data_IF_719748830443
#
_entry.id   IF_719748830443
#
_cell.length_a   1.000
_cell.length_b   1.000
_cell.length_c   1.000
_cell.angle_alpha   90.00
_cell.angle_beta   90.00
_cell.angle_gamma   90.00
#
_symmetry.space_group_name_H-M   'P 1'
#
loop_
_entity.id
_entity.type
_entity.pdbx_description
1 polymer ?
#
# COMPACT_ATOMS: atom_id res chain seq x y z
N UNK A 1 -0.47 6.91 17.21
CA UNK A 1 -0.72 5.36 16.50
C UNK A 1 -2.27 5.58 16.13
N UNK A 2 -2.05 5.02 15.20
CA UNK A 2 -3.49 5.21 14.69
C UNK A 2 -3.56 3.40 14.30
N UNK A 3 -5.38 3.31 14.57
CA UNK A 3 -5.59 2.16 14.52
C UNK A 3 -7.21 2.12 13.69
N UNK A 4 -6.88 1.24 12.81
CA UNK A 4 -8.44 0.84 12.09
C UNK A 4 -8.69 -0.48 12.42
N UNK A 5 -10.33 -0.57 12.89
CA UNK A 5 -10.31 -2.05 12.93
C UNK A 5 -11.26 -2.00 12.34
N UNK A 6 -11.93 -2.95 11.37
CA UNK A 6 -13.01 -3.24 10.38
C UNK A 6 -13.32 -4.58 10.57
N UNK A 7 -14.49 -5.15 10.53
CA UNK A 7 -15.01 -6.11 11.21
C UNK A 7 -14.08 -7.55 11.20
N UNK A 8 -13.55 -7.57 9.79
CA UNK A 8 -12.13 -8.98 9.35
C UNK A 8 -10.40 -8.43 9.73
N UNK A 9 -10.37 -6.98 9.97
CA UNK A 9 -9.27 -7.12 10.53
C UNK A 9 -8.50 -5.55 11.19
N UNK A 10 -7.35 -5.46 11.56
CA UNK A 10 -6.49 -4.73 11.84
C UNK A 10 -5.84 -3.93 10.96
N UNK A 11 -5.57 -2.89 11.51
CA UNK A 11 -4.50 -2.20 10.52
C UNK A 11 -3.77 -0.95 11.89
N UNK A 12 -2.63 -1.01 11.74
CA UNK A 12 -1.56 -0.23 12.80
C UNK A 12 -0.56 0.27 12.17
N UNK A 13 -0.43 1.58 12.60
CA UNK A 13 0.63 2.57 12.34
C UNK A 13 1.59 3.55 13.18
N UNK A 14 2.91 3.00 13.14
CA UNK A 14 4.02 3.72 14.01
C UNK A 14 4.29 4.92 12.77
N UNK A 15 5.60 5.70 13.88
CA UNK A 15 6.92 6.09 12.98
C UNK A 15 7.70 5.21 12.25
N UNK A 16 7.94 4.16 12.74
CA UNK A 16 9.19 3.42 12.24
C UNK A 16 8.42 1.95 11.79
N UNK A 17 7.05 1.44 12.02
CA UNK A 17 6.03 0.36 11.28
C UNK A 17 5.17 0.51 11.16
N UNK A 18 4.43 -0.22 10.40
CA UNK A 18 3.30 -0.56 9.70
C UNK A 18 2.69 -2.00 9.98
N UNK A 19 1.48 -2.34 10.11
CA UNK A 19 1.33 -3.56 10.19
C UNK A 19 -0.21 -3.48 10.05
N UNK A 20 -0.78 -4.68 9.32
CA UNK A 20 -1.75 -4.96 9.00
C UNK A 20 -2.39 -6.69 9.32
N UNK A 21 -3.31 -6.80 9.61
CA UNK A 21 -3.54 -8.29 9.90
C UNK A 21 -5.12 -8.72 9.78
N UNK A 22 -5.30 -10.34 9.49
CA UNK A 22 -6.98 -10.48 9.40
C UNK A 22 -6.55 -11.05 10.80
N UNK A 23 -8.12 -10.96 11.59
CA UNK A 23 -8.18 -11.47 13.00
C UNK A 23 -8.22 -12.87 13.44
N UNK A 24 -8.91 -13.57 12.09
CA UNK A 24 -9.02 -15.09 12.29
C UNK A 24 -6.96 -15.31 11.63
N UNK A 25 -6.05 -15.07 10.71
CA UNK A 25 -5.14 -15.28 11.14
C UNK A 25 -4.19 -15.13 12.03
N UNK A 26 -4.92 -13.89 12.50
CA UNK A 26 -4.08 -13.46 14.01
C UNK A 26 -4.22 -14.61 15.33
N UNK A 27 -5.93 -14.65 14.95
CA UNK A 27 -6.29 -15.95 16.51
C UNK A 27 -5.10 -17.23 15.48
N UNK A 28 -5.50 -17.91 14.76
CA UNK A 28 -4.65 -19.10 14.28
C UNK A 28 -3.08 -18.75 14.99
N UNK A 29 -2.16 -17.29 14.88
CA UNK A 29 -0.81 -17.24 15.26
C UNK A 29 -0.94 -17.65 16.17
N UNK A 30 -1.73 -17.56 17.11
CA UNK A 30 -1.44 -17.87 18.83
C UNK A 30 -1.55 -18.86 18.60
N UNK A 31 -2.04 -19.50 18.42
CA UNK A 31 -1.79 -21.53 18.21
C UNK A 31 -0.65 -21.77 17.84
N UNK A 32 -0.06 -21.14 16.84
CA UNK A 32 1.35 -21.17 16.08
C UNK A 32 2.97 -20.47 16.84
N UNK A 33 2.69 -19.93 18.35
CA UNK A 33 3.63 -19.05 18.75
C UNK A 33 4.82 -18.88 18.61
N UNK A 34 5.50 -19.94 17.68
CA UNK A 34 7.07 -19.83 17.13
C UNK A 34 7.37 -19.77 15.63
N UNK A 35 5.43 -19.92 15.41
CA UNK A 35 5.79 -20.04 13.49
C UNK A 35 6.69 -18.65 13.00
N UNK A 36 6.33 -17.68 13.01
CA UNK A 36 6.89 -16.31 12.60
C UNK A 36 8.40 -15.99 12.65
N UNK A 37 8.53 -17.10 13.91
CA UNK A 37 10.12 -16.66 14.65
C UNK A 37 11.14 -17.68 13.66
N UNK A 38 10.82 -18.81 13.64
CA UNK A 38 10.87 -19.55 13.12
C UNK A 38 11.11 -19.49 11.63
N UNK A 39 10.13 -19.13 10.81
CA UNK A 39 10.04 -18.36 9.42
C UNK A 39 10.92 -17.48 9.31
N UNK A 40 11.09 -16.69 10.32
CA UNK A 40 12.05 -15.32 10.19
C UNK A 40 14.05 -15.78 9.68
N UNK A 41 13.75 -17.32 11.28
CA UNK A 41 15.35 -18.21 11.10
C UNK A 41 15.68 -18.68 9.70
N UNK A 42 14.50 -19.19 8.96
CA UNK A 42 14.74 -19.67 7.65
C UNK A 42 15.06 -18.62 6.93
N UNK A 43 14.34 -17.92 6.53
CA UNK A 43 14.56 -16.29 5.47
C UNK A 43 15.39 -15.60 5.65
N UNK A 44 16.81 -15.54 6.89
CA UNK A 44 17.75 -14.74 7.12
C UNK A 44 18.78 -15.60 7.29
N UNK A 45 18.59 -17.14 7.28
CA UNK A 45 19.62 -18.50 7.32
C UNK A 45 20.54 -18.07 5.92
N UNK A 46 21.26 -18.47 5.89
CA UNK A 46 23.02 -18.61 4.84
C UNK A 46 22.30 -19.76 3.74
N UNK A 47 21.50 -20.55 4.68
CA UNK A 47 21.18 -21.42 3.58
C UNK A 47 19.91 -20.97 2.68
N UNK A 48 18.90 -20.07 2.82
CA UNK A 48 18.35 -19.32 2.21
C UNK A 48 18.67 -18.69 1.51
N UNK A 49 19.40 -17.35 1.49
CA UNK A 49 19.92 -16.63 1.12
C UNK A 49 21.05 -17.66 -0.22
N UNK A 50 21.59 -18.77 -0.35
CA UNK A 50 22.23 -19.53 -1.29
C UNK A 50 20.99 -20.39 -1.99
N UNK A 51 19.71 -20.16 -1.68
CA UNK A 51 18.72 -21.28 -2.61
C UNK A 51 18.23 -20.74 -3.90
N UNK A 52 17.82 -21.93 -4.34
CA UNK A 52 17.27 -21.45 -5.77
C UNK A 52 16.12 -21.54 -5.99
N UNK A 53 15.24 -21.22 -7.08
CA UNK A 53 13.96 -21.71 -7.38
C UNK A 53 13.51 -22.98 -6.91
N UNK A 54 13.00 -23.45 -6.71
CA UNK A 54 12.48 -24.58 -6.27
C UNK A 54 12.45 -25.41 -5.19
N UNK A 55 14.11 -24.58 -4.70
CA UNK A 55 14.35 -25.13 -3.33
C UNK A 55 13.56 -24.99 -1.84
N UNK A 56 13.49 -26.09 -1.18
CA UNK A 56 12.39 -26.02 0.09
C UNK A 56 13.50 -26.11 1.36
N UNK A 57 13.36 -25.21 1.81
CA UNK A 57 13.47 -25.35 3.50
C UNK A 57 13.22 -25.88 4.76
N UNK A 58 12.72 -26.37 5.37
CA UNK A 58 12.02 -27.31 6.46
C UNK A 58 12.89 -26.91 8.06
N UNK A 59 12.27 -26.50 8.52
CA UNK A 59 12.17 -26.04 10.09
C UNK A 59 11.02 -25.81 10.88
N UNK A 60 11.18 -26.84 11.79
CA UNK A 60 10.05 -26.74 13.13
C UNK A 60 8.88 -26.71 12.63
N UNK A 61 8.38 -27.87 11.88
CA UNK A 61 6.93 -28.15 11.27
C UNK A 61 6.35 -27.05 10.01
N UNK A 62 7.75 -25.99 9.59
CA UNK A 62 7.28 -25.41 8.60
C UNK A 62 8.54 -25.52 7.49
N UNK A 63 7.84 -25.27 6.24
CA UNK A 63 8.63 -25.51 5.16
C UNK A 63 8.27 -24.03 4.04
N UNK A 64 9.47 -23.92 4.12
CA UNK A 64 9.65 -22.23 2.86
C UNK A 64 10.12 -22.87 1.63
N UNK A 65 9.40 -23.00 0.43
CA UNK A 65 9.89 -22.89 -1.24
C UNK A 65 9.60 -22.11 -1.44
N UNK A 66 11.25 -21.90 -2.41
CA UNK A 66 11.83 -19.99 -3.22
C UNK A 66 11.03 -20.51 -4.17
N UNK A 67 9.86 -19.67 -4.50
CA UNK A 67 8.76 -20.21 -6.16
C UNK A 67 9.30 -19.10 -7.16
N UNK A 68 10.19 -17.91 -6.57
CA UNK A 68 10.61 -17.08 -7.14
C UNK A 68 11.40 -16.13 -7.13
N UNK A 69 12.50 -15.71 -7.25
CA UNK A 69 13.66 -14.67 -6.81
C UNK A 69 13.70 -13.48 -7.42
N UNK A 70 13.47 -12.14 -7.54
CA UNK A 70 13.92 -11.35 -8.33
C UNK A 70 14.89 -10.12 -7.20
N UNK A 71 15.92 -9.78 -8.25
CA UNK A 71 16.92 -8.75 -7.80
C UNK A 71 16.28 -7.81 -7.18
N UNK A 72 15.19 -7.01 -8.12
CA UNK A 72 14.68 -5.92 -7.47
C UNK A 72 13.40 -6.16 -6.74
N UNK A 73 12.82 -7.27 -6.68
CA UNK A 73 11.27 -7.29 -5.68
C UNK A 73 11.83 -8.36 -4.70
N UNK A 74 13.37 -8.75 -4.50
CA UNK A 74 13.44 -9.75 -3.66
C UNK A 74 12.40 -11.05 -4.05
N UNK A 75 12.52 -12.16 -2.83
CA UNK A 75 11.87 -13.41 -2.81
C UNK A 75 10.43 -13.79 -2.87
N UNK A 76 9.83 -14.87 -3.82
CA UNK A 76 8.11 -14.82 -3.96
C UNK A 76 8.24 -16.42 -3.00
N UNK A 77 7.50 -16.86 -2.13
CA UNK A 77 7.20 -17.96 -1.45
C UNK A 77 6.45 -18.92 -0.85
N UNK A 78 6.03 -19.63 -1.02
CA UNK A 78 5.40 -20.49 -0.63
C UNK A 78 5.48 -20.86 1.07
N UNK A 79 4.95 -20.81 2.04
CA UNK A 79 4.74 -21.69 3.02
C UNK A 79 3.89 -22.38 3.65
N UNK A 80 4.25 -23.71 3.72
CA UNK A 80 3.35 -24.31 4.90
C UNK A 80 3.85 -24.47 5.84
N UNK A 81 2.47 -24.98 6.82
CA UNK A 81 2.33 -24.94 8.20
C UNK A 81 0.96 -25.77 8.57
N UNK A 82 1.03 -26.83 9.52
CA UNK A 82 -0.03 -27.96 9.59
C UNK A 82 -0.87 -27.44 8.95
N UNK A 83 -0.72 -27.94 7.33
CA UNK A 83 -0.94 -28.17 6.37
C UNK A 83 -2.29 -27.16 5.87
N UNK A 84 -1.69 -25.91 6.05
CA UNK A 84 -1.83 -24.73 5.59
C UNK A 84 -1.35 -24.07 4.73
N UNK A 85 -1.27 -23.83 3.60
CA UNK A 85 -0.64 -23.16 2.78
C UNK A 85 -0.77 -21.59 2.74
N UNK A 86 0.13 -20.60 2.48
CA UNK A 86 0.42 -19.54 2.52
C UNK A 86 1.62 -19.23 1.04
N UNK A 87 1.23 -17.52 0.58
CA UNK A 87 2.24 -17.13 -0.15
C UNK A 87 2.39 -16.16 0.42
N UNK A 88 4.04 -15.62 0.57
CA UNK A 88 4.23 -14.26 1.18
C UNK A 88 5.60 -13.76 0.02
N UNK A 89 5.64 -12.09 0.25
CA UNK A 89 6.29 -11.60 -0.48
C UNK A 89 7.17 -10.50 -0.02
N UNK A 90 8.23 -11.00 -0.19
CA UNK A 90 9.67 -10.04 0.62
C UNK A 90 10.19 -9.28 -0.34
N UNK A 91 9.91 -7.73 0.19
CA UNK A 91 10.57 -7.04 -0.82
C UNK A 91 11.55 -6.50 -0.14
N UNK A 92 12.84 -6.68 -1.27
CA UNK A 92 13.97 -5.99 -1.01
C UNK A 92 14.73 -4.91 -1.19
N UNK A 93 14.75 -3.47 -0.45
CA UNK A 93 15.04 -2.29 -0.37
C UNK A 93 13.39 -1.70 -0.73
N UNK A 94 13.68 0.13 0.01
CA UNK A 94 12.43 0.76 -0.58
C UNK A 94 13.00 1.21 -2.00
N UNK A 95 12.19 0.39 -2.91
CA UNK A 95 12.01 1.58 -4.00
C UNK A 95 11.05 2.37 -3.42
N UNK A 96 11.27 3.33 -3.26
CA UNK A 96 10.63 4.68 -4.57
C UNK A 96 9.29 5.27 -4.14
N UNK A 97 8.91 6.15 -3.49
CA UNK A 97 8.18 7.83 -3.31
C UNK A 97 6.90 6.19 -3.50
N UNK A 98 6.34 5.98 -2.54
CA UNK A 98 5.26 5.12 -2.06
C UNK A 98 4.45 4.13 -3.17
N UNK A 99 5.86 3.32 -3.93
CA UNK A 99 4.75 1.83 -4.13
C UNK A 99 5.28 0.39 -3.97
N UNK A 100 3.87 -0.16 -3.52
CA UNK A 100 3.77 -1.55 -2.98
C UNK A 100 4.95 -2.39 -1.67
N UNK A 101 4.61 -1.32 -0.70
CA UNK A 101 4.58 -2.26 0.67
C UNK A 101 3.80 -2.81 1.30
N UNK A 102 4.51 -4.55 2.05
CA UNK A 102 3.03 -5.49 1.91
C UNK A 102 2.20 -4.94 3.14
N UNK A 103 1.94 -3.80 3.68
CA UNK A 103 1.15 -3.27 4.39
C UNK A 103 0.31 -2.83 3.62
N UNK A 104 0.71 -2.09 2.69
CA UNK A 104 -0.19 -0.88 1.30
C UNK A 104 -0.71 -2.32 0.59
N UNK A 105 -0.42 -3.26 0.22
CA UNK A 105 -1.08 -4.45 -0.52
C UNK A 105 -2.12 -4.57 0.33
N UNK A 106 -1.45 -5.13 1.88
CA UNK A 106 -2.78 -5.71 2.73
C UNK A 106 -4.01 -4.82 2.20
N UNK A 107 -3.61 -3.47 3.25
CA UNK A 107 -5.06 -2.08 3.13
C UNK A 107 -5.87 -2.22 1.56
N UNK A 108 -4.94 -1.91 0.64
CA UNK A 108 -5.78 -1.74 -0.70
C UNK A 108 -6.36 -2.76 -1.19
N UNK A 109 -5.65 -4.62 -0.88
CA UNK A 109 -7.13 -5.87 -1.06
C UNK A 109 -7.98 -5.37 -0.29
N UNK A 110 -8.00 -4.98 0.83
CA UNK A 110 -9.25 -4.73 1.26
C UNK A 110 -10.25 -4.13 1.13
N UNK A 111 -9.83 -2.70 0.72
CA UNK A 111 -10.55 -1.97 -0.02
C UNK A 111 -10.91 -2.44 -1.69
N UNK A 112 -10.57 -2.66 -2.58
CA UNK A 112 -10.98 -3.41 -3.37
C UNK A 112 -11.92 -4.36 -2.91
N UNK A 113 -11.93 -5.08 -2.31
CA UNK A 113 -12.94 -6.41 -1.83
C UNK A 113 -14.31 -5.52 -1.62
N UNK A 114 -14.34 -4.14 -0.77
CA UNK A 114 -15.13 -3.39 -0.48
C UNK A 114 -15.83 -3.02 -2.01
N UNK A 115 -14.84 -2.28 -2.67
CA UNK A 115 -15.34 -1.93 -4.17
C UNK A 115 -16.25 -3.00 -4.99
N UNK A 116 -15.58 -4.16 -4.82
CA UNK A 116 -15.89 -5.52 -5.73
C UNK A 116 -17.14 -6.33 -5.18
N UNK A 117 -17.58 -5.78 -4.01
CA UNK A 117 -18.58 -7.21 -3.47
C UNK A 117 -20.06 -6.56 -4.04
N UNK A 118 -20.38 -5.86 -4.89
CA UNK A 118 -21.64 -5.86 -5.84
C UNK A 118 -21.65 -6.42 -7.06
N UNK A 119 -20.43 -6.87 -7.30
CA UNK A 119 -20.31 -7.73 -8.90
C UNK A 119 -19.89 -9.18 -8.72
N UNK A 120 -20.82 -9.72 -9.14
CA UNK A 120 -21.17 -10.98 -8.94
C UNK A 120 -19.85 -12.03 -9.79
N UNK A 121 -19.52 -13.31 -9.47
CA UNK A 121 -18.33 -14.02 -9.86
C UNK A 121 -17.10 -12.88 -10.11
N UNK A 122 -16.85 -12.14 -8.93
CA UNK A 122 -15.38 -11.51 -8.76
C UNK A 122 -14.82 -11.79 -7.49
N UNK A 123 -13.77 -12.02 -6.97
CA UNK A 123 -13.34 -11.95 -5.48
C UNK A 123 -11.90 -11.79 -5.66
N UNK A 124 -11.19 -11.17 -4.25
CA UNK A 124 -9.85 -10.76 -4.48
C UNK A 124 -9.43 -11.53 -2.97
N UNK A 125 -8.22 -12.17 -3.57
CA UNK A 125 -7.96 -12.95 -2.95
C UNK A 125 -7.88 -12.48 -1.00
N UNK A 126 -7.40 -14.11 -0.25
CA UNK A 126 -7.01 -13.46 0.74
C UNK A 126 -5.91 -13.25 1.32
N UNK A 127 -5.68 -11.61 1.68
CA UNK A 127 -4.64 -11.24 2.67
C UNK A 127 -4.62 -11.60 4.07
N UNK A 128 -3.52 -12.15 4.87
CA UNK A 128 -3.45 -12.32 5.90
C UNK A 128 -2.58 -11.56 6.48
N UNK A 129 -1.96 -10.95 5.85
CA UNK A 129 -0.42 -9.79 6.97
C UNK A 129 0.20 -9.00 6.00
N UNK A 130 0.14 -7.87 6.46
CA UNK A 130 0.58 -7.02 6.17
C UNK A 130 2.04 -6.05 6.65
N UNK A 131 2.98 -6.43 7.00
CA UNK A 131 4.27 -5.82 7.25
C UNK A 131 4.98 -4.86 6.90
N UNK A 132 5.47 -3.73 7.93
CA UNK A 132 6.27 -3.00 6.72
C UNK A 132 7.13 -2.10 7.73
N UNK A 133 8.55 -1.77 7.68
CA UNK A 133 9.49 -1.11 8.28
C UNK A 133 10.20 -0.18 7.30
N UNK A 134 11.16 0.63 7.65
CA UNK A 134 12.77 1.20 7.01
C UNK A 134 13.43 0.00 5.94
N UNK A 135 13.35 -1.13 6.80
CA UNK A 135 14.27 -2.43 6.20
C UNK A 135 13.88 -3.31 5.38
N UNK A 136 12.54 -3.56 6.09
CA UNK A 136 12.15 -4.82 5.15
C UNK A 136 10.34 -4.56 5.26
N UNK A 137 10.01 -5.27 4.11
CA UNK A 137 8.07 -5.36 4.13
C UNK A 137 8.11 -7.15 3.76
N UNK A 138 6.93 -7.07 4.31
CA UNK A 138 6.38 -8.67 3.92
C UNK A 138 4.96 -8.41 3.74
N UNK A 139 4.50 -9.36 2.75
CA UNK A 139 2.93 -9.43 2.53
C UNK A 139 2.93 -11.18 2.29
N UNK A 140 1.77 -11.40 2.87
CA UNK A 140 1.22 -13.02 3.37
C UNK A 140 -0.31 -12.57 3.02
N UNK A 141 -0.69 -13.72 2.04
CA UNK A 141 -1.86 -14.34 1.71
C UNK A 141 -2.03 -16.02 1.97
N UNK A 142 -3.54 -16.19 1.99
CA UNK A 142 -3.43 -17.94 1.47
C UNK A 142 -2.84 -18.30 0.11
N UNK A 143 -2.46 -19.17 -0.48
CA UNK A 143 -2.18 -19.92 -1.31
C UNK A 143 -3.46 -20.38 -2.43
N UNK A 144 -3.00 -20.02 -3.41
CA UNK A 144 -4.21 -20.26 -4.75
C UNK A 144 -3.59 -21.13 -5.48
N UNK A 145 -3.68 -22.22 -5.95
CA UNK A 145 -3.21 -22.93 -7.00
C UNK A 145 -4.51 -23.33 -7.58
N UNK A 146 -4.44 -22.36 -8.60
CA UNK A 146 -4.88 -22.03 -9.83
C UNK A 146 -4.47 -21.59 -10.87
N UNK A 147 -4.77 -21.57 -12.21
CA UNK A 147 -4.09 -20.99 -13.79
C UNK A 147 -4.41 -19.66 -13.21
N UNK A 148 -3.71 -18.51 -13.85
CA UNK A 148 -3.66 -17.40 -14.36
C UNK A 148 -5.03 -17.43 -15.26
N UNK A 149 -5.61 -16.32 -15.28
CA UNK A 149 -6.73 -16.22 -16.71
C UNK A 149 -6.33 -15.96 -17.84
N UNK A 150 -5.56 -15.60 -18.26
CA UNK A 150 -5.17 -15.47 -19.67
C UNK A 150 -4.50 -16.79 -19.69
N UNK A 151 -3.90 -17.63 -19.16
CA UNK A 151 -3.45 -19.00 -19.40
C UNK A 151 -4.09 -19.76 -19.44
N UNK A 152 -5.61 -20.05 -18.81
CA UNK A 152 -7.09 -20.88 -18.84
C UNK A 152 -7.90 -19.92 -20.20
N UNK A 153 -7.78 -18.71 -20.70
CA UNK A 153 -8.11 -18.26 -21.99
C UNK A 153 -7.55 -19.16 -22.90
N UNK A 154 -6.19 -18.96 -22.94
CA UNK A 154 -5.54 -19.59 -23.83
C UNK A 154 -5.40 -20.52 -24.43
N UNK A 155 -5.95 -21.67 -23.21
CA UNK A 155 -6.30 -23.07 -23.09
C UNK A 155 -7.40 -23.27 -23.95
N UNK A 156 -8.19 -22.23 -23.60
CA UNK A 156 -9.60 -22.70 -24.09
C UNK A 156 -10.09 -22.18 -25.73
N UNK A 157 -8.78 -21.58 -26.42
CA UNK A 157 -8.63 -20.38 -27.45
C UNK A 157 -8.45 -22.14 -28.37
N UNK A 158 -6.95 -22.47 -28.18
CA UNK A 158 -6.26 -23.88 -28.39
C UNK A 158 -7.16 -24.64 -28.48
N UNK A 159 -8.31 -24.74 -27.54
CA UNK A 159 -8.78 -26.07 -27.64
C UNK A 159 -10.38 -25.83 -28.57
N UNK A 160 -10.31 -25.51 -29.49
CA UNK A 160 -11.61 -25.46 -30.37
C UNK A 160 -12.98 -26.03 -29.91
N UNK A 161 -13.10 -26.17 -28.83
CA UNK A 161 -14.68 -26.96 -28.15
C UNK A 161 -15.74 -25.91 -28.04
N UNK A 162 -17.04 -26.25 -28.64
CA UNK A 162 -18.16 -25.56 -28.83
C UNK A 162 -18.43 -24.95 -27.52
N UNK A 163 -18.38 -23.43 -27.43
CA UNK A 163 -19.00 -22.66 -26.16
C UNK A 163 -17.45 -21.66 -25.58
N UNK A 164 -16.31 -22.38 -26.14
CA UNK A 164 -15.30 -21.58 -25.65
C UNK A 164 -14.94 -20.61 -26.26
N UNK A 165 -15.15 -20.16 -27.09
CA UNK A 165 -15.57 -18.73 -27.62
C UNK A 165 -15.81 -17.76 -27.23
N UNK A 166 -17.22 -18.31 -26.28
CA UNK A 166 -18.42 -17.51 -25.62
C UNK A 166 -17.92 -17.26 -24.41
N UNK A 167 -17.20 -18.39 -24.05
CA UNK A 167 -16.67 -18.10 -22.31
C UNK A 167 -15.13 -17.15 -22.30
N UNK A 168 -14.43 -17.58 -23.16
CA UNK A 168 -13.83 -16.26 -23.49
C UNK A 168 -13.97 -15.13 -23.63
N UNK A 169 -15.21 -14.75 -24.94
CA UNK A 169 -15.46 -12.98 -24.65
C UNK A 169 -16.28 -12.50 -23.24
N UNK A 170 -16.58 -13.76 -22.55
CA UNK A 170 -17.93 -13.64 -21.13
C UNK A 170 -16.44 -12.98 -20.27
N UNK A 171 -15.27 -13.87 -20.14
CA UNK A 171 -13.85 -13.29 -18.94
C UNK A 171 -13.51 -12.26 -19.43
N UNK A 172 -13.27 -11.63 -20.75
CA UNK A 172 -12.39 -10.18 -21.00
C UNK A 172 -13.82 -9.38 -21.11
N UNK A 173 -15.09 -9.36 -20.95
CA UNK A 173 -16.39 -8.44 -20.93
C UNK A 173 -16.05 -8.17 -19.00
N UNK A 174 -16.08 -9.35 -17.97
CA UNK A 174 -15.67 -9.26 -16.99
C UNK A 174 -14.56 -8.50 -16.10
N UNK A 175 -13.41 -8.77 -17.35
CA UNK A 175 -12.39 -8.11 -16.66
C UNK A 175 -12.36 -6.56 -16.90
N UNK A 176 -13.34 -6.14 -18.18
CA UNK A 176 -13.56 -5.24 -18.14
C UNK A 176 -14.34 -4.37 -17.35
N UNK A 177 -15.22 -4.75 -17.09
CA UNK A 177 -15.92 -4.59 -15.49
C UNK A 177 -15.62 -4.11 -14.46
N UNK A 178 -14.59 -5.38 -14.17
CA UNK A 178 -13.53 -4.66 -13.25
C UNK A 178 -13.00 -3.57 -12.88
N UNK A 179 -12.14 -3.61 -14.15
CA UNK A 179 -11.80 -2.19 -14.28
C UNK A 179 -12.48 -0.82 -14.51
N UNK A 180 -13.87 -0.38 -14.38
CA UNK A 180 -14.26 0.30 -14.44
C UNK A 180 -14.35 0.55 -12.59
N UNK A 181 -14.65 -0.38 -12.09
CA UNK A 181 -14.97 -0.61 -10.92
C UNK A 181 -13.98 -0.60 -9.87
N UNK A 182 -12.44 -0.65 -10.25
CA UNK A 182 -11.43 -0.39 -9.87
C UNK A 182 -10.60 0.55 -10.38
N UNK A 183 -11.03 1.23 -11.35
CA UNK A 183 -10.49 2.49 -11.92
C UNK A 183 -9.09 3.13 -11.49
N UNK A 184 -9.34 3.22 -10.26
CA UNK A 184 -8.39 4.51 -9.96
C UNK A 184 -7.15 3.56 -8.82
N UNK A 185 -6.97 2.28 -9.42
CA UNK A 185 -6.19 1.08 -9.17
C UNK A 185 -5.36 0.84 -10.24
N UNK A 186 -4.04 0.56 -10.18
CA UNK A 186 -3.15 -0.06 -10.64
C UNK A 186 -3.29 -1.40 -11.10
N UNK A 187 -2.38 -1.71 -11.90
CA UNK A 187 -1.72 -3.41 -12.50
C UNK A 187 -2.76 -4.30 -12.34
N UNK A 188 -4.33 -3.56 -12.66
CA UNK A 188 -5.49 -4.61 -13.25
C UNK A 188 -5.40 -4.50 -14.83
N UNK A 189 -5.08 -5.99 -14.85
CA UNK A 189 -4.47 -7.02 -15.64
C UNK A 189 -4.87 -8.68 -15.56
N UNK A 190 -4.83 -9.25 -17.02
CA UNK A 190 -5.31 -10.67 -16.75
C UNK A 190 -3.82 -11.62 -15.86
N UNK A 191 -2.41 -10.98 -16.09
CA UNK A 191 -1.57 -11.54 -15.05
C UNK A 191 -1.80 -11.53 -14.16
N UNK A 192 -2.77 -10.45 -12.85
CA UNK A 192 -2.81 -10.48 -11.92
C UNK A 192 -4.01 -11.25 -11.35
N UNK A 193 -4.47 -12.24 -12.05
CA UNK A 193 -5.91 -12.54 -12.10
C UNK A 193 -5.97 -13.98 -12.15
N UNK A 194 -6.54 -14.94 -11.31
CA UNK A 194 -6.69 -16.31 -11.67
C UNK A 194 -8.05 -16.27 -11.56
N UNK A 195 -8.56 -17.44 -12.73
CA UNK A 195 -9.42 -18.00 -12.85
C UNK A 195 -9.95 -18.87 -12.43
N UNK A 196 -11.34 -19.54 -11.27
CA UNK A 196 -11.62 -20.40 -11.06
C UNK A 196 -12.72 -21.18 -11.84
N UNK A 197 -12.59 -22.30 -12.60
CA UNK A 197 -13.73 -22.75 -13.39
C UNK A 197 -15.06 -23.69 -12.46
N UNK A 198 -14.82 -24.22 -11.22
CA UNK A 198 -15.23 -24.67 -10.43
C UNK A 198 -16.53 -24.09 -9.78
N UNK A 199 -15.86 -22.60 -9.43
CA UNK A 199 -16.80 -21.51 -8.43
C UNK A 199 -17.45 -20.49 -9.77
N UNK A 200 -16.87 -20.35 -10.89
CA UNK A 200 -17.27 -19.62 -11.95
C UNK A 200 -16.87 -18.03 -11.40
N UNK A 201 -15.16 -17.73 -10.84
CA UNK A 201 -14.85 -16.81 -10.42
C UNK A 201 -13.51 -16.12 -11.20
N UNK A 202 -13.15 -14.80 -11.05
CA UNK A 202 -12.03 -14.19 -10.96
C UNK A 202 -11.37 -13.81 -9.91
N UNK A 203 -10.35 -14.10 -9.53
CA UNK A 203 -9.61 -13.92 -8.23
C UNK A 203 -8.43 -13.03 -8.58
N UNK A 204 -9.09 -11.68 -8.31
CA UNK A 204 -7.18 -10.75 -8.16
C UNK A 204 -6.71 -10.57 -7.08
N UNK A 205 -5.39 -10.43 -7.63
CA UNK A 205 -4.22 -10.17 -6.48
C UNK A 205 -3.31 -9.16 -6.95
N UNK A 206 -2.26 -8.76 -6.20
CA UNK A 206 -1.51 -8.04 -6.44
C UNK A 206 -1.83 -6.57 -7.08
N UNK A 207 -3.11 -6.15 -6.35
CA UNK A 207 -3.50 -4.98 -6.87
C UNK A 207 -3.39 -3.67 -5.72
N UNK A 208 -3.38 -2.79 -6.30
CA UNK A 208 -2.38 -1.48 -5.32
C UNK A 208 -2.79 0.02 -6.06
N UNK A 209 -3.07 0.79 -5.30
CA UNK A 209 -3.39 2.43 -5.55
C UNK A 209 -2.44 3.02 -5.66
N UNK A 210 -2.34 3.99 -6.67
CA UNK A 210 -1.08 4.96 -6.56
C UNK A 210 -1.66 5.31 -5.04
N UNK A 211 -0.19 6.15 -4.96
CA UNK A 211 -0.40 7.00 -3.74
C UNK A 211 -1.00 8.04 -3.75
N UNK A 212 -1.84 8.93 -2.76
CA UNK A 212 -2.10 9.92 -3.16
C UNK A 212 -1.34 11.13 -3.66
N UNK A 213 -1.49 11.98 -4.62
CA UNK A 213 -0.60 13.30 -4.65
C UNK A 213 -1.86 14.56 -4.53
N UNK A 214 -1.35 15.71 -3.55
CA UNK A 214 -2.39 16.65 -3.40
C UNK A 214 -1.95 17.80 -3.76
N UNK A 215 -2.53 18.36 -4.33
CA UNK A 215 -2.26 19.85 -5.23
C UNK A 215 -2.78 20.55 -4.29
N UNK A 216 -2.65 21.64 -3.06
CA UNK A 216 -3.69 22.61 -2.93
C UNK A 216 -3.44 23.82 -3.31
N UNK A 217 -4.84 24.48 -4.13
CA UNK A 217 -4.87 25.99 -4.86
C UNK A 217 -6.32 25.98 -4.91
N UNK A 218 -6.50 27.48 -4.60
CA UNK A 218 -7.84 27.60 -5.03
C UNK A 218 -8.16 27.80 -6.33
N UNK A 219 -7.58 27.57 -6.94
CA UNK A 219 -7.70 28.26 -8.50
C UNK A 219 -7.35 27.74 -9.82
N UNK A 220 -5.97 27.15 -9.73
CA UNK A 220 -5.69 25.73 -10.27
C UNK A 220 -5.65 24.60 -10.19
N UNK A 221 -5.81 23.97 -11.16
CA UNK A 221 -5.72 22.53 -11.06
C UNK A 221 -4.54 21.86 -11.93
N UNK A 222 -3.75 20.98 -11.37
CA UNK A 222 -2.51 20.50 -12.23
C UNK A 222 -2.80 19.52 -13.36
N UNK A 223 -2.09 19.77 -13.98
CA UNK A 223 -2.02 18.96 -15.48
C UNK A 223 -1.04 17.69 -15.62
N UNK A 224 -0.42 17.47 -14.09
CA UNK A 224 0.27 16.64 -13.56
C UNK A 224 -0.75 15.46 -13.23
N UNK A 225 -1.12 14.26 -13.62
CA UNK A 225 -1.59 13.29 -13.70
C UNK A 225 -1.30 12.20 -11.97
N UNK A 226 0.20 12.83 -11.19
CA UNK A 226 0.18 12.39 -10.16
C UNK A 226 -0.35 12.90 -9.25
N UNK A 227 -1.27 14.45 -9.24
CA UNK A 227 -1.44 14.87 -8.44
C UNK A 227 -3.03 14.46 -8.36
N UNK A 228 -3.97 13.57 -8.31
CA UNK A 228 -4.86 12.45 -8.23
C UNK A 228 -5.75 13.32 -7.54
N UNK A 229 -5.68 14.29 -6.23
CA UNK A 229 -6.54 15.24 -5.77
C UNK A 229 -6.01 16.60 -5.39
N UNK A 230 -6.99 17.50 -5.64
CA UNK A 230 -6.64 18.90 -5.83
C UNK A 230 -8.07 19.13 -3.79
N UNK A 231 -7.61 20.34 -3.57
CA UNK A 231 -8.04 20.80 -2.53
C UNK A 231 -7.88 22.77 -2.36
N UNK A 232 -8.64 23.40 -1.77
CA UNK A 232 -9.62 24.51 -2.23
C UNK A 232 -8.78 25.26 -1.55
N UNK A 233 -8.58 24.91 0.21
CA UNK A 233 -8.23 25.85 1.03
C UNK A 233 -8.23 24.72 2.35
N UNK A 234 -7.43 25.18 3.52
CA UNK A 234 -7.13 24.90 4.93
C UNK A 234 -8.02 23.78 5.22
N UNK A 235 -9.33 23.89 5.11
CA UNK A 235 -10.55 23.00 5.61
C UNK A 235 -10.33 21.77 4.66
N UNK A 236 -9.91 21.87 3.25
CA UNK A 236 -10.21 20.48 2.42
C UNK A 236 -9.04 20.01 2.74
N UNK A 237 -8.14 20.34 2.88
CA UNK A 237 -6.87 19.63 2.78
C UNK A 237 -6.97 18.90 4.01
N UNK A 238 -7.33 19.55 5.59
CA UNK A 238 -7.26 18.97 6.60
C UNK A 238 -7.90 17.71 6.84
N UNK A 239 -9.54 17.66 6.42
CA UNK A 239 -10.60 16.60 6.14
C UNK A 239 -9.19 15.43 4.75
N UNK A 240 -8.71 15.93 3.97
CA UNK A 240 -8.15 14.85 3.32
C UNK A 240 -7.27 14.38 3.97
N UNK A 241 -6.28 14.95 4.94
CA UNK A 241 -5.34 14.12 5.39
C UNK A 241 -5.89 13.54 6.76
N UNK A 242 -6.79 13.74 7.25
CA UNK A 242 -7.60 13.23 8.51
C UNK A 242 -8.27 11.75 7.79
N UNK A 243 -9.23 11.90 6.94
CA UNK A 243 -9.58 10.81 6.01
C UNK A 243 -8.31 9.69 5.16
N UNK A 244 -7.25 10.33 4.61
CA UNK A 244 -6.36 9.39 4.60
C UNK A 244 -5.59 8.70 5.81
N UNK A 245 -5.31 9.22 6.85
CA UNK A 245 -5.04 8.83 7.92
C UNK A 245 -5.83 7.52 8.76
N UNK A 246 -7.30 7.60 8.19
CA UNK A 246 -8.22 7.00 8.72
C UNK A 246 -8.37 5.65 8.23
N UNK A 247 -8.04 5.45 7.04
CA UNK A 247 -8.12 4.84 5.61
C UNK A 247 -6.74 3.91 6.04
N UNK A 248 -6.21 4.45 5.87
CA UNK A 248 -4.39 4.09 5.96
C UNK A 248 -3.73 4.37 4.47
N UNK A 249 -4.75 5.49 3.16
CA UNK A 249 -4.22 5.43 2.02
C UNK A 249 -2.63 6.42 2.16
N UNK A 250 -2.08 5.95 1.30
CA UNK A 250 -0.64 6.51 1.29
C UNK A 250 -0.56 7.85 0.72
N UNK A 251 -0.22 9.05 1.08
CA UNK A 251 0.12 9.86 0.66
C UNK A 251 1.82 10.34 0.30
N UNK A 252 1.65 10.11 -0.71
CA UNK A 252 2.86 9.93 -2.03
C UNK A 252 4.18 11.78 -1.88
N UNK A 253 2.71 12.01 -2.32
CA UNK A 253 2.97 14.07 -2.48
C UNK A 253 2.39 14.99 -2.21
N UNK A 254 2.68 15.95 -1.95
CA UNK A 254 1.50 17.25 -1.75
C UNK A 254 2.59 18.40 -2.28
N UNK A 255 1.75 19.28 -2.88
CA UNK A 255 2.37 20.62 -3.69
C UNK A 255 1.21 21.70 -2.88
N UNK A 256 2.46 22.48 -2.26
CA UNK A 256 1.71 23.58 -1.74
C UNK A 256 1.76 24.92 -2.55
N UNK A 257 0.25 25.92 -2.78
CA UNK A 257 0.14 27.07 -2.88
C UNK A 257 0.54 27.93 -1.50
N UNK A 258 1.00 28.76 -1.69
CA UNK A 258 0.97 30.15 -0.73
C UNK A 258 -0.64 30.51 -0.21
N UNK A 259 -0.90 31.23 -1.69
CA UNK A 259 -2.10 32.00 -2.05
C UNK A 259 -3.15 31.41 -1.74
N UNK A 260 -3.87 30.99 -1.32
CA UNK A 260 -5.15 30.46 -1.14
C UNK A 260 -6.76 31.47 -1.17
N UNK A 261 -6.78 32.54 -2.07
CA UNK A 261 -7.61 33.73 -1.66
C UNK A 261 -7.83 34.50 -0.44
N UNK A 262 -8.36 35.19 -0.36
CA UNK A 262 -8.57 36.86 0.83
C UNK A 262 -7.51 37.06 1.60
N UNK A 263 -6.57 36.65 1.22
CA UNK A 263 -5.49 37.78 1.73
C UNK A 263 -4.87 37.20 3.34
N UNK A 264 -4.54 35.96 3.23
CA UNK A 264 -4.29 35.14 4.42
C UNK A 264 -3.24 34.38 4.08
N UNK A 265 -1.64 34.15 4.31
CA UNK A 265 -1.15 33.51 4.00
C UNK A 265 -1.36 31.71 4.22
N UNK A 266 -2.35 31.12 3.61
CA UNK A 266 -3.32 29.92 4.18
C UNK A 266 -2.11 28.91 3.85
N UNK A 267 -1.49 28.72 3.13
CA UNK A 267 -0.64 27.91 2.37
C UNK A 267 0.65 27.41 4.01
N UNK A 268 1.24 29.07 4.11
CA UNK A 268 2.39 28.46 5.29
C UNK A 268 1.69 27.97 6.15
N UNK A 269 0.26 28.60 6.85
CA UNK A 269 -0.90 27.78 7.83
C UNK A 269 -0.72 26.73 8.13
N UNK A 270 -1.44 26.13 6.60
CA UNK A 270 -1.19 24.45 6.24
C UNK A 270 0.13 23.61 6.74
N UNK A 271 0.98 24.38 6.24
CA UNK A 271 2.10 23.67 5.82
C UNK A 271 2.88 23.50 7.75
N UNK A 272 2.47 24.35 8.23
CA UNK A 272 2.81 24.84 9.54
C UNK A 272 2.14 23.74 10.68
N UNK A 273 0.80 23.74 10.25
CA UNK A 273 0.06 22.47 10.65
C UNK A 273 0.18 21.26 10.73
N UNK A 274 0.48 20.96 9.40
CA UNK A 274 1.14 19.23 8.79
C UNK A 274 2.34 19.02 9.96
N UNK A 275 3.25 19.64 9.99
CA UNK A 275 4.34 19.50 10.52
C UNK A 275 4.02 19.23 12.07
N UNK A 276 3.11 20.58 12.46
CA UNK A 276 2.94 20.07 13.87
C UNK A 276 1.99 18.44 14.09
N UNK A 277 0.84 18.52 13.68
CA UNK A 277 -0.08 17.15 13.91
C UNK A 277 0.61 15.95 13.00
N UNK A 278 1.64 15.60 11.73
CA UNK A 278 1.18 15.04 10.61
C UNK A 278 3.18 14.97 10.86
N UNK A 279 4.24 14.78 11.61
CA UNK A 279 5.81 15.70 11.50
C UNK A 279 6.50 14.16 10.60
N UNK A 280 5.51 13.00 10.23
CA UNK A 280 5.87 11.92 9.30
C UNK A 280 5.57 12.21 8.00
N UNK A 281 5.25 13.02 7.38
CA UNK A 281 5.30 13.06 6.15
C UNK A 281 6.39 14.03 5.71
N UNK A 282 7.41 14.71 6.65
CA UNK A 282 8.79 15.16 6.65
C UNK A 282 9.92 14.41 6.83
N UNK A 283 9.64 12.87 6.49
CA UNK A 283 11.06 11.88 7.05
C UNK A 283 11.56 11.69 5.86
N UNK A 284 11.02 11.99 4.74
CA UNK A 284 11.60 11.71 3.18
C UNK A 284 10.53 11.24 2.37
N UNK A 285 9.59 10.07 2.69
CA UNK A 285 8.65 9.52 1.96
C UNK A 285 7.87 10.07 1.50
N UNK A 286 7.52 11.42 1.73
CA UNK A 286 6.28 11.80 1.30
C UNK A 286 7.34 13.42 0.33
N UNK A 287 6.71 13.36 -0.80
CA UNK A 287 7.77 14.40 -1.42
C UNK A 287 6.85 15.66 -1.39
N UNK A 288 7.58 16.87 -0.66
CA UNK A 288 6.60 17.96 -0.07
C UNK A 288 7.53 18.84 -1.44
N UNK A 289 6.79 19.81 -1.79
CA UNK A 289 6.76 20.68 -2.95
C UNK A 289 6.15 22.08 -2.73
N UNK A 290 6.67 23.32 -3.58
CA UNK A 290 5.70 24.32 -3.15
C UNK A 290 5.97 25.17 -4.93
N UNK A 291 4.45 24.96 -5.09
CA UNK A 291 3.83 25.95 -6.48
C UNK A 291 3.65 27.55 -6.47
N UNK A 292 3.92 28.23 -5.33
CA UNK A 292 3.19 29.24 -5.08
C UNK A 292 4.18 30.81 -6.32
N UNK A 293 3.01 31.23 -6.65
CA UNK A 293 3.54 31.91 -7.29
C UNK A 293 4.30 33.38 -6.79
N UNK A 294 4.46 33.44 -5.72
CA UNK A 294 5.09 34.70 -4.40
C UNK A 294 6.62 34.07 -4.53
N UNK A 295 7.44 34.58 -4.81
CA UNK A 295 8.35 33.54 -4.70
C UNK A 295 9.26 33.63 -3.60
N UNK A 296 9.02 34.44 -2.83
CA UNK A 296 9.57 35.10 -1.32
C UNK A 296 8.74 34.07 -0.17
N UNK A 297 7.37 33.69 -0.20
CA UNK A 297 6.94 33.23 0.41
C UNK A 297 7.17 31.54 0.01
N UNK A 298 7.43 31.17 -1.24
CA UNK A 298 7.81 30.05 -2.01
C UNK A 298 9.01 29.76 -1.42
N UNK A 299 10.06 30.44 -1.17
CA UNK A 299 11.32 30.61 -0.74
C UNK A 299 11.42 29.85 0.88
N UNK A 300 10.70 30.83 1.16
CA UNK A 300 10.13 30.50 3.09
C UNK A 300 10.04 28.73 3.48
N UNK A 301 8.53 28.73 2.82
CA UNK A 301 7.99 27.58 2.31
C UNK A 301 9.15 26.14 2.38
N UNK A 302 9.81 26.34 0.98
CA UNK A 302 10.86 25.72 1.05
C UNK A 302 11.73 25.37 2.18
N UNK A 303 12.55 26.36 2.45
CA UNK A 303 13.48 26.58 3.85
C UNK A 303 12.78 25.72 5.18
N UNK A 304 11.33 25.92 5.68
CA UNK A 304 11.10 25.46 5.97
C UNK A 304 11.04 24.06 6.32
N UNK A 305 10.16 23.22 4.78
CA UNK A 305 10.42 21.65 4.54
C UNK A 305 11.60 21.18 4.83
N UNK A 306 12.82 22.24 4.44
CA UNK A 306 14.26 21.15 4.73
C UNK A 306 14.48 21.83 6.66
N UNK A 307 13.87 22.72 6.96
CA UNK A 307 14.24 22.55 8.66
C UNK A 307 13.35 21.49 9.56
N UNK A 308 11.62 21.20 8.58
CA UNK A 308 11.40 20.23 9.34
C UNK A 308 11.82 18.93 9.24
N UNK A 309 12.43 18.61 8.10
CA UNK A 309 13.57 16.99 7.27
C UNK A 309 14.70 17.08 7.97
N UNK A 310 15.13 18.29 8.52
CA UNK A 310 16.58 17.79 9.59
C UNK A 310 16.18 17.30 10.68
N UNK A 311 15.06 18.27 11.19
CA UNK A 311 14.69 18.19 12.33
C UNK A 311 13.83 17.34 13.11
N UNK A 312 13.61 15.94 12.08
CA UNK A 312 12.31 14.97 12.42
C UNK A 312 12.11 14.32 13.62
N UNK A 313 13.08 14.02 13.80
CA UNK A 313 13.17 13.04 15.62
C UNK A 313 12.60 14.15 16.34
N UNK A 314 13.17 15.76 16.50
CA UNK A 314 13.22 16.48 17.27
C UNK A 314 11.69 16.68 17.28
N UNK A 315 10.84 16.95 15.97
CA UNK A 315 9.48 17.12 15.80
C UNK A 315 8.38 16.27 16.04
N UNK A 316 8.92 14.53 16.27
CA UNK A 316 8.55 13.52 16.59
C UNK A 316 8.09 13.27 18.20
N UNK A 317 9.49 13.65 18.75
CA UNK A 317 9.42 13.86 20.55
C UNK A 317 8.81 14.63 20.73
N UNK A 318 8.05 16.04 19.94
CA UNK A 318 7.92 17.21 20.47
C UNK A 318 6.24 17.00 20.58
N UNK A 319 5.96 16.17 19.63
CA UNK A 319 4.34 15.63 19.59
C UNK A 319 4.23 15.16 20.99
N UNK A 320 5.20 14.45 21.93
CA UNK A 320 4.82 13.89 22.79
C UNK A 320 4.59 14.95 24.49
N UNK A 321 4.93 15.96 24.05
CA UNK A 321 4.78 16.88 24.97
C UNK A 321 3.69 17.80 24.80
N UNK A 322 2.87 18.73 26.20
CA UNK A 322 2.24 19.57 25.50
C UNK A 322 3.01 20.89 24.69
N UNK A 323 2.75 21.09 23.48
CA UNK A 323 2.90 22.68 22.78
C UNK A 323 4.24 22.68 22.80
N UNK A 324 4.84 22.55 21.40
CA UNK A 324 6.46 22.35 20.99
C UNK A 324 6.27 24.12 19.94
N UNK A 325 5.25 24.75 19.08
CA UNK A 325 5.87 25.42 18.01
C UNK A 325 5.87 26.97 18.40
N UNK A 326 6.13 27.61 19.40
CA UNK A 326 5.86 28.86 19.86
C UNK A 326 7.78 29.54 20.14
N UNK A 327 8.45 28.40 19.99
CA UNK A 327 9.89 28.79 20.51
C UNK A 327 10.28 29.03 19.27
N UNK A 328 10.42 28.76 17.84
CA UNK A 328 10.98 28.76 16.45
C UNK A 328 11.01 30.33 15.71
N UNK A 329 9.76 31.29 16.75
CA UNK A 329 10.37 32.48 16.23
C UNK A 329 11.24 33.11 16.70
N UNK A 330 12.41 33.00 17.76
CA UNK A 330 13.27 33.52 18.63
C UNK A 330 14.45 33.24 17.92
N UNK A 331 14.93 32.84 16.86
CA UNK A 331 16.30 33.33 16.55
C UNK A 331 16.67 33.62 15.33
#
# INVERSE_FOLDING_TARGET
>A
MTKLEKGSFTSRETETRKLAYDEDFRAWMKEHPRAMKTFLEIVRSEEFKNAVVGNVIERGGIKVTLIESSYDRGPRLRLELDGTNFFVKIEKKSQEKGFAWGHKEFVDSQKAKELLAGLSGVEVYESQLGYQTEKESFFISKWIDLPGIQEYMDMLIDNDEEGNEEKVFELRKKNREIHEVLKDFFDINDYNMFYDPQTDKIILFDISRPPMGIYIDDTRTPDDPEYNATVRNFREFKALIERAEASGEVIGKISFDNDLGEGESQGWEILKWLADKYPKYFDGRTELKVHSANPVAREKMQEFIKYCRKNKEALAKAKKRPYPLDEIETK
#
